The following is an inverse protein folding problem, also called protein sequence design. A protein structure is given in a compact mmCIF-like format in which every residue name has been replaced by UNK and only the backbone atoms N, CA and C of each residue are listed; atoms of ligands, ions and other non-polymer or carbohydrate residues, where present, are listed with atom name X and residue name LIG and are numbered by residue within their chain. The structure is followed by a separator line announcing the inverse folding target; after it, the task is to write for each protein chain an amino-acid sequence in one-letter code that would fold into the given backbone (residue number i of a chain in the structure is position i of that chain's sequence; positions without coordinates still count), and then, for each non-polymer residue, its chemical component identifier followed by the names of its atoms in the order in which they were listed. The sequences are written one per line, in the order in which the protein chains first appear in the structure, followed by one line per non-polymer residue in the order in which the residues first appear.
data_IF_593146334936
#
_entry.id   IF_593146334936
#
_cell.length_a   1.000
_cell.length_b   1.000
_cell.length_c   1.000
_cell.angle_alpha   90.00
_cell.angle_beta   90.00
_cell.angle_gamma   90.00
#
_symmetry.space_group_name_H-M   'P 1'
#
loop_
_entity.id
_entity.type
_entity.pdbx_description
1 polymer ?
#
# COMPACT_ATOMS: atom_id res chain seq x y z
N UNK A 1 -2.31 1.27 -14.77
CA UNK A 1 -1.16 1.33 -14.62
C UNK A 1 -1.09 1.13 -13.03
N UNK A 2 -0.18 0.91 -12.58
CA UNK A 2 0.06 0.55 -11.34
C UNK A 2 1.44 1.22 -10.54
N UNK A 3 1.85 2.60 -10.25
CA UNK A 3 3.15 2.95 -9.54
C UNK A 3 3.62 1.81 -8.36
N UNK A 4 4.77 2.10 -7.86
CA UNK A 4 5.25 1.38 -7.30
C UNK A 4 6.85 2.07 -6.66
N UNK A 5 7.27 1.82 -5.52
CA UNK A 5 9.33 2.26 -5.25
C UNK A 5 9.69 1.78 -6.62
N UNK A 6 10.68 2.27 -6.73
CA UNK A 6 11.39 1.71 -8.48
C UNK A 6 12.30 0.40 -7.25
N UNK A 7 12.70 0.03 -6.25
CA UNK A 7 12.79 -1.08 -5.59
C UNK A 7 11.81 -1.64 -4.36
N UNK A 8 11.27 -2.26 -5.11
CA UNK A 8 9.72 -2.82 -4.08
C UNK A 8 9.89 -4.41 -3.52
N UNK A 9 9.28 -5.14 -2.81
CA UNK A 9 9.17 -6.25 -2.65
C UNK A 9 8.91 -7.26 -3.78
N UNK A 10 9.45 -8.14 -3.97
CA UNK A 10 9.37 -8.99 -4.69
C UNK A 10 8.09 -10.22 -5.32
N UNK A 11 7.48 -9.89 -3.72
CA UNK A 11 5.77 -10.12 -4.28
C UNK A 11 4.89 -9.47 -4.91
N UNK A 12 5.08 -8.00 -4.86
CA UNK A 12 4.44 -6.72 -6.17
C UNK A 12 4.85 -7.57 -7.39
N UNK A 13 6.45 -7.56 -7.98
CA UNK A 13 6.77 -7.83 -8.81
C UNK A 13 6.12 -9.13 -9.46
N UNK A 14 6.24 -9.91 -8.71
CA UNK A 14 5.59 -11.86 -9.07
C UNK A 14 3.87 -11.55 -9.58
N UNK A 15 3.45 -10.85 -8.84
CA UNK A 15 1.85 -10.29 -8.95
C UNK A 15 1.09 -9.92 -9.78
N UNK A 16 2.43 -8.68 -9.91
CA UNK A 16 2.50 -7.73 -10.86
C UNK A 16 2.08 -8.75 -12.32
N UNK A 17 3.26 -9.71 -12.80
CA UNK A 17 3.35 -10.60 -13.82
C UNK A 17 2.66 -11.80 -14.08
N UNK A 18 2.23 -12.38 -12.89
CA UNK A 18 0.81 -13.17 -12.65
C UNK A 18 -0.62 -12.69 -13.55
N UNK A 19 -0.96 -11.25 -13.08
CA UNK A 19 -1.86 -10.52 -13.35
C UNK A 19 -2.31 -9.63 -14.41
N UNK A 20 -0.68 -10.04 -14.98
CA UNK A 20 -0.47 -9.10 -16.16
C UNK A 20 -0.89 -7.66 -15.95
N UNK A 21 -0.12 -7.05 -15.04
CA UNK A 21 -0.11 -5.43 -14.65
C UNK A 21 0.89 -5.13 -14.91
N UNK A 22 1.01 -3.90 -15.80
CA UNK A 22 2.26 -2.77 -15.68
C UNK A 22 2.34 -2.06 -14.43
N UNK A 23 3.35 -2.25 -14.06
CA UNK A 23 3.93 -1.78 -13.21
C UNK A 23 5.32 -0.10 -13.70
N UNK A 24 5.16 0.89 -13.01
CA UNK A 24 6.25 2.11 -12.85
C UNK A 24 6.46 2.36 -11.84
N UNK A 25 7.91 2.09 -11.42
CA UNK A 25 8.72 2.31 -10.51
C UNK A 25 9.07 3.91 -10.56
N UNK A 26 8.82 4.35 -9.47
CA UNK A 26 9.00 5.85 -9.02
C UNK A 26 10.56 6.52 -8.18
N UNK A 27 11.06 7.17 -8.32
CA UNK A 27 12.30 7.57 -7.58
C UNK A 27 12.05 7.60 -6.20
N UNK A 28 13.01 7.14 -5.60
CA UNK A 28 12.70 7.14 -4.16
C UNK A 28 14.22 7.27 -3.60
N UNK A 29 13.76 7.99 -2.10
CA UNK A 29 15.46 8.08 -1.50
C UNK A 29 15.03 7.60 -0.19
N UNK A 30 15.51 8.20 0.66
CA UNK A 30 15.93 7.27 2.43
C UNK A 30 14.21 7.59 3.01
N UNK A 31 13.30 8.07 2.75
CA UNK A 31 12.50 8.74 3.18
C UNK A 31 11.43 8.01 2.02
N UNK A 32 11.52 6.94 1.28
CA UNK A 32 10.60 6.56 0.36
C UNK A 32 10.13 7.22 -1.01
N UNK A 33 9.17 6.87 -1.80
CA UNK A 33 9.09 7.64 -2.86
C UNK A 33 8.86 8.99 -2.51
N UNK A 34 9.31 9.89 -3.56
CA UNK A 34 9.74 11.10 -3.79
C UNK A 34 8.37 11.55 -4.15
N UNK A 35 7.57 12.83 -4.00
CA UNK A 35 6.37 13.26 -4.28
C UNK A 35 6.14 13.51 -6.00
N UNK A 36 7.28 14.12 -6.17
CA UNK A 36 7.51 15.13 -7.08
C UNK A 36 7.20 13.85 -8.43
N UNK A 37 8.27 12.80 -7.75
CA UNK A 37 8.39 11.75 -9.29
C UNK A 37 7.19 10.80 -9.35
N UNK A 38 6.25 10.88 -8.29
CA UNK A 38 4.89 10.40 -8.26
C UNK A 38 3.78 11.36 -9.12
N UNK A 39 3.82 12.25 -9.05
CA UNK A 39 3.31 13.42 -9.47
C UNK A 39 3.13 13.45 -10.79
N UNK A 40 4.43 13.57 -11.23
CA UNK A 40 5.28 13.40 -12.81
C UNK A 40 4.49 12.33 -13.59
N UNK A 41 4.37 11.49 -12.35
CA UNK A 41 3.87 10.09 -13.49
C UNK A 41 1.99 10.54 -13.64
N UNK A 42 1.65 10.71 -12.35
CA UNK A 42 0.31 10.90 -13.26
C UNK A 42 -0.12 11.73 -13.88
N UNK A 43 0.77 12.89 -14.55
CA UNK A 43 0.78 13.44 -15.61
C UNK A 43 1.05 12.95 -16.72
N UNK A 44 1.54 12.16 -16.76
CA UNK A 44 2.16 11.70 -18.25
C UNK A 44 1.68 10.66 -18.35
N UNK A 45 1.20 9.32 -17.42
CA UNK A 45 0.89 8.27 -17.85
C UNK A 45 -0.45 8.13 -16.69
N UNK A 46 -1.51 7.07 -17.36
CA UNK A 46 -2.39 6.77 -16.75
C UNK A 46 -2.31 5.71 -14.97
N UNK A 47 -1.67 5.92 -14.11
CA UNK A 47 -1.83 5.76 -12.80
C UNK A 47 -3.13 5.55 -12.38
N UNK A 48 -3.63 4.10 -12.01
CA UNK A 48 -4.69 3.68 -11.29
C UNK A 48 -4.44 3.61 -10.10
N UNK A 49 -3.53 3.25 -9.60
CA UNK A 49 -3.15 2.74 -8.19
C UNK A 49 -1.73 3.24 -7.87
N UNK A 50 -1.39 3.58 -6.79
CA UNK A 50 -0.12 3.43 -6.00
C UNK A 50 -0.04 2.69 -4.94
N UNK A 51 1.23 1.22 -5.08
CA UNK A 51 1.36 0.31 -4.33
C UNK A 51 2.44 0.70 -3.30
N UNK A 52 2.53 1.06 -2.12
CA UNK A 52 3.11 1.83 -1.33
C UNK A 52 3.46 0.66 0.24
N UNK A 53 4.70 0.83 1.17
CA UNK A 53 5.48 0.57 1.91
C UNK A 53 5.98 1.20 3.15
N UNK A 54 5.14 2.18 3.37
CA UNK A 54 5.94 3.42 3.94
C UNK A 54 6.75 3.31 5.38
N UNK A 55 6.81 1.95 5.51
CA UNK A 55 6.95 1.55 7.33
C UNK A 55 7.98 0.40 6.88
N UNK A 56 9.70 0.41 6.52
CA UNK A 56 10.45 -0.36 6.50
C UNK A 56 10.38 -1.39 5.43
N UNK A 57 10.22 -0.27 3.86
CA UNK A 57 9.71 -1.08 2.21
C UNK A 57 11.23 -2.18 2.20
N UNK A 58 10.86 -3.06 1.86
CA UNK A 58 11.84 -4.06 1.17
C UNK A 58 12.29 -3.89 -0.08
N UNK A 59 13.42 -3.58 -0.56
CA UNK A 59 14.96 -3.87 0.16
C UNK A 59 15.68 -2.40 0.82
N UNK A 60 14.61 -1.18 0.91
CA UNK A 60 15.78 0.07 1.65
C UNK A 60 15.23 0.37 2.64
N UNK A 61 14.42 -0.29 3.70
CA UNK A 61 14.06 -0.23 4.58
C UNK A 61 14.03 1.47 4.87
N UNK A 62 13.27 1.88 4.60
CA UNK A 62 13.27 3.21 4.30
C UNK A 62 11.93 3.88 5.06
N UNK A 63 11.77 4.79 5.93
CA UNK A 63 10.83 5.34 6.74
C UNK A 63 10.05 6.66 6.44
N UNK A 64 9.22 6.66 5.76
CA UNK A 64 8.38 8.11 5.50
C UNK A 64 7.74 8.56 6.34
N UNK A 65 8.17 9.93 6.44
CA UNK A 65 7.45 10.81 7.61
C UNK A 65 5.58 11.28 6.95
N UNK A 66 5.14 11.84 8.38
CA UNK A 66 4.16 12.13 7.94
C UNK A 66 3.56 12.91 6.82
N UNK A 67 4.44 13.91 6.96
CA UNK A 67 4.75 15.06 5.53
C UNK A 67 4.63 14.71 4.53
N UNK A 68 5.24 14.19 3.98
CA UNK A 68 5.67 12.95 2.77
C UNK A 68 4.09 11.90 2.61
N UNK A 69 3.75 11.64 3.30
CA UNK A 69 2.62 10.61 3.33
C UNK A 69 1.50 11.66 2.87
N UNK A 70 1.20 12.80 3.45
CA UNK A 70 0.46 13.89 3.53
C UNK A 70 0.24 14.26 1.94
N UNK A 71 1.58 14.20 1.47
CA UNK A 71 1.92 15.21 0.03
C UNK A 71 1.29 13.96 -0.92
N UNK A 72 1.74 12.78 -0.76
CA UNK A 72 2.00 11.38 -1.17
C UNK A 72 -0.03 11.50 -1.75
N UNK A 73 -1.07 11.37 -0.24
CA UNK A 73 -1.95 11.74 -0.36
C UNK A 73 -2.71 12.34 -1.15
N UNK A 74 -2.32 14.03 -0.85
CA UNK A 74 -3.13 15.09 -1.99
C UNK A 74 -2.89 14.96 -3.02
N UNK A 75 -1.84 14.01 -3.46
CA UNK A 75 -1.37 13.68 -5.22
C UNK A 75 -2.13 12.57 -5.61
N UNK A 76 -2.21 11.89 -4.93
CA UNK A 76 -3.35 11.05 -4.93
C UNK A 76 -5.01 11.08 -5.42
N UNK A 77 -5.35 11.72 -4.78
CA UNK A 77 -6.17 12.63 -4.48
C UNK A 77 -6.62 13.62 -5.62
N UNK A 78 -5.83 14.48 -6.01
CA UNK A 78 -5.37 15.59 -7.36
C UNK A 78 -5.50 14.25 -9.04
N UNK A 79 -5.30 13.51 -8.70
CA UNK A 79 -4.87 12.42 -10.01
C UNK A 79 -6.24 11.32 -9.81
N UNK A 80 -6.83 11.09 -8.65
CA UNK A 80 -8.00 9.91 -8.63
C UNK A 80 -7.14 8.60 -8.76
N UNK A 81 -5.92 8.87 -8.57
CA UNK A 81 -5.12 7.21 -7.67
C UNK A 81 -5.95 6.62 -6.72
N UNK A 82 -5.93 5.15 -6.38
CA UNK A 82 -5.87 4.55 -5.67
C UNK A 82 -4.55 4.40 -4.76
N UNK A 83 -4.62 4.36 -3.41
CA UNK A 83 -3.77 4.06 -2.63
C UNK A 83 -3.60 1.88 -2.26
N UNK A 84 -2.78 1.05 -2.47
CA UNK A 84 -2.52 0.09 -1.57
C UNK A 84 -1.49 0.50 -0.35
N UNK A 85 -1.73 0.29 0.63
CA UNK A 85 -0.85 0.79 1.84
C UNK A 85 -0.60 -0.34 2.40
N UNK A 86 0.90 -1.48 2.24
CA UNK A 86 1.51 -2.55 2.86
C UNK A 86 2.23 -2.07 3.90
N UNK A 87 1.96 -2.51 5.51
CA UNK A 87 2.19 -1.65 6.64
C UNK A 87 2.38 -3.23 7.56
N UNK A 88 2.87 -3.95 7.50
CA UNK A 88 3.60 -4.96 7.44
C UNK A 88 4.28 -5.09 8.74
N UNK A 89 5.58 -3.94 8.61
CA UNK A 89 6.38 -3.41 9.83
C UNK A 89 5.53 -2.28 10.83
N UNK A 90 4.62 -1.59 10.12
CA UNK A 90 4.08 -0.64 10.94
C UNK A 90 3.69 -0.62 12.33
N UNK A 91 3.54 -2.23 13.06
CA UNK A 91 3.23 -2.13 14.48
C UNK A 91 4.73 -2.30 15.08
N UNK A 92 5.42 -2.89 14.77
CA UNK A 92 6.66 -2.64 15.21
C UNK A 92 7.33 -1.44 15.63
N UNK A 93 6.96 -0.22 14.88
CA UNK A 93 7.97 0.36 14.89
C UNK A 93 7.52 1.68 16.32
N UNK A 94 8.22 2.18 16.85
CA UNK A 94 8.12 2.99 17.84
C UNK A 94 7.95 3.81 17.52
N UNK A 95 6.65 4.76 18.20
CA UNK A 95 6.35 6.39 17.90
C UNK A 95 5.94 5.97 16.24
N UNK A 96 5.71 5.29 15.33
CA UNK A 96 5.29 4.98 14.08
C UNK A 96 4.76 6.37 14.17
N UNK A 97 4.89 7.03 12.20
CA UNK A 97 4.67 7.97 11.82
C UNK A 97 3.01 7.33 11.15
N UNK A 98 1.70 8.56 11.52
CA UNK A 98 0.64 8.02 11.01
C UNK A 98 0.28 7.03 9.79
N UNK A 99 -0.41 6.51 9.30
CA UNK A 99 -0.87 5.41 8.00
C UNK A 99 -0.88 6.25 6.98
N UNK A 100 -0.68 5.92 5.79
CA UNK A 100 -1.20 6.78 5.01
C UNK A 100 -2.79 7.06 5.05
N UNK A 101 -3.58 5.54 5.16
CA UNK A 101 -5.00 5.67 5.56
C UNK A 101 -5.44 6.98 6.50
N UNK A 102 -4.63 7.45 7.27
CA UNK A 102 -5.50 8.96 8.24
C UNK A 102 -5.33 9.99 7.23
N UNK A 103 -4.81 9.76 6.17
CA UNK A 103 -4.34 10.88 5.00
C UNK A 103 -5.43 10.98 3.82
N UNK A 104 -5.75 9.67 3.69
CA UNK A 104 -6.91 9.16 2.48
C UNK A 104 -7.63 8.14 2.45
N UNK A 105 -8.76 8.13 3.67
CA UNK A 105 -9.46 7.31 3.83
C UNK A 105 -10.26 6.81 3.03
N UNK A 106 -10.95 7.40 2.41
CA UNK A 106 -11.65 7.35 0.99
C UNK A 106 -11.07 6.63 -0.17
N UNK A 107 -9.93 6.50 -0.17
CA UNK A 107 -9.02 5.78 -0.74
C UNK A 107 -8.01 4.97 -0.99
N UNK A 108 -7.46 4.86 -0.08
CA UNK A 108 -6.50 3.69 0.40
C UNK A 108 -7.31 2.58 0.48
N UNK A 109 -6.55 1.38 0.51
CA UNK A 109 -7.08 0.04 0.97
C UNK A 109 -5.55 -0.11 1.84
N UNK A 110 -5.74 -0.37 2.76
CA UNK A 110 -4.79 -0.92 4.08
C UNK A 110 -4.52 -2.15 4.47
N UNK A 111 -3.62 -2.40 4.16
CA UNK A 111 -2.98 -3.89 4.52
C UNK A 111 -1.80 -4.07 5.56
N UNK A 112 -2.07 -5.26 6.69
CA UNK A 112 -1.52 -5.20 7.61
C UNK A 112 -1.19 -7.40 8.15
N UNK A 113 -0.39 -7.39 8.40
CA UNK A 113 0.02 -8.96 8.94
C UNK A 113 0.38 -9.16 10.54
N UNK A 114 0.21 -10.11 10.77
CA UNK A 114 0.68 -10.32 11.95
C UNK A 114 1.63 -11.52 12.06
N UNK A 115 2.17 -11.38 10.81
CA UNK A 115 3.29 -12.64 11.01
C UNK A 115 4.65 -11.90 11.37
N UNK A 116 5.24 -10.47 11.44
CA UNK A 116 6.07 -10.08 12.20
C UNK A 116 6.20 -9.24 12.96
N UNK A 117 5.13 -9.19 13.92
CA UNK A 117 4.83 -8.72 15.25
C UNK A 117 3.95 -10.12 16.39
N UNK A 118 3.30 -10.69 15.87
CA UNK A 118 2.89 -12.13 16.74
C UNK A 118 3.54 -13.37 16.65
N UNK A 119 3.20 -13.50 15.39
CA UNK A 119 3.48 -14.86 15.11
C UNK A 119 4.04 -15.76 13.71
N UNK A 120 4.39 -15.69 13.13
CA UNK A 120 5.08 -16.10 11.58
C UNK A 120 4.14 -17.00 11.01
N UNK A 121 3.22 -18.06 11.89
CA UNK A 121 2.94 -18.99 11.07
C UNK A 121 1.54 -18.56 11.55
N UNK A 122 0.78 -17.90 12.24
CA UNK A 122 -0.50 -17.81 12.52
C UNK A 122 -1.45 -17.29 11.08
N UNK A 123 -0.54 -16.99 10.21
CA UNK A 123 -0.98 -16.54 8.92
C UNK A 123 -2.28 -15.94 8.90
N UNK A 124 -2.17 -14.98 9.34
CA UNK A 124 -3.61 -13.69 10.03
C UNK A 124 -2.83 -12.33 9.31
N UNK A 125 -4.18 -11.36 9.06
CA UNK A 125 -3.85 -9.60 8.75
C UNK A 125 -5.07 -9.42 8.66
N UNK A 126 -5.32 -8.13 8.28
CA UNK A 126 -6.74 -8.22 7.77
C UNK A 126 -6.29 -6.30 6.88
N UNK A 127 -7.24 -6.26 6.07
CA UNK A 127 -7.64 -5.42 5.00
C UNK A 127 -8.83 -4.74 5.12
N UNK A 128 -7.96 -2.96 5.64
CA UNK A 128 -9.29 -1.93 5.82
C UNK A 128 -9.20 -1.42 4.02
N UNK A 129 -10.46 -0.98 3.59
CA UNK A 129 -10.99 -0.15 2.35
C UNK A 129 -11.88 1.16 2.53
N UNK A 130 -11.71 1.60 1.13
CA UNK A 130 -12.87 2.79 0.93
C UNK A 130 -14.04 1.67 1.80
N UNK A 131 -15.26 2.40 2.61
CA UNK A 131 -16.63 2.28 2.71
C UNK A 131 -17.54 1.50 1.36
N UNK A 132 -17.40 2.38 0.14
CA UNK A 132 -18.15 1.54 -1.10
C UNK A 132 -17.40 0.19 -1.44
N UNK A 133 -16.44 0.06 -1.23
CA UNK A 133 -15.35 -1.39 -1.60
C UNK A 133 -15.32 -2.58 -0.77
N UNK A 134 -15.95 -2.38 0.30
CA UNK A 134 -15.87 -3.51 1.34
C UNK A 134 -16.77 -4.62 0.94
N UNK A 135 -17.68 -4.60 0.24
CA UNK A 135 -18.93 -5.71 -0.19
C UNK A 135 -17.60 -6.63 -1.22
N UNK A 136 -16.94 -5.43 -1.77
CA UNK A 136 -16.38 -6.16 -3.19
C UNK A 136 -15.19 -6.87 -2.62
N UNK A 137 -14.32 -6.16 -1.27
CA UNK A 137 -13.09 -6.79 -1.24
C UNK A 137 -13.69 -7.93 -0.30
N UNK A 138 -14.20 -7.99 0.51
CA UNK A 138 -15.43 -9.67 0.95
C UNK A 138 -15.36 -10.59 -0.03
N UNK A 139 -16.23 -10.29 -1.16
CA UNK A 139 -16.65 -11.37 -2.14
C UNK A 139 -14.77 -12.02 -2.76
N UNK A 140 -13.97 -10.94 -2.98
CA UNK A 140 -12.31 -11.16 -3.20
C UNK A 140 -11.51 -12.51 -2.40
N UNK A 141 -11.83 -12.16 -1.18
CA UNK A 141 -11.31 -13.01 0.25
C UNK A 141 -11.66 -13.65 0.01
N UNK A 142 -12.98 -14.37 0.13
CA UNK A 142 -14.13 -15.47 -0.21
C UNK A 142 -13.52 -16.56 -1.15
N UNK A 143 -13.56 -15.62 -2.65
CA UNK A 143 -13.44 -16.44 -4.02
C UNK A 143 -11.77 -16.70 -3.45
N UNK A 144 -10.47 -16.30 -3.06
CA UNK A 144 -9.00 -16.52 -2.78
C UNK A 144 -8.76 -17.52 -1.30
N UNK A 145 -9.51 -17.71 -0.83
CA UNK A 145 -9.03 -18.33 0.25
C UNK A 145 -10.53 -18.41 1.51
N UNK A 146 -10.02 -19.24 2.60
CA UNK A 146 -10.86 -19.54 3.76
C UNK A 146 -10.32 -18.07 4.80
N UNK A 147 -11.50 -17.47 4.80
CA UNK A 147 -10.67 -16.61 5.80
C UNK A 147 -11.45 -16.56 7.82
N UNK A 148 -10.87 -16.53 8.59
CA UNK A 148 -11.53 -16.31 9.53
C UNK A 148 -12.38 -14.44 9.54
N UNK A 149 -13.68 -14.76 9.67
CA UNK A 149 -14.25 -13.25 9.31
C UNK A 149 -14.83 -13.05 10.86
N UNK A 150 -14.99 -11.53 11.10
CA UNK A 150 -15.55 -11.13 12.10
C UNK A 150 -16.96 -11.18 12.46
N UNK A 151 -17.76 -11.46 11.27
CA UNK A 151 -19.19 -11.23 11.21
C UNK A 151 -19.77 -12.55 10.55
N UNK A 152 -19.71 -13.78 11.48
CA UNK A 152 -20.15 -14.85 11.32
C UNK A 152 -20.52 -15.51 13.02
#
# INVERSE_FOLDING_TARGET
MVATEALVDTSITINASILKIRLRGLAIDQNGIIPESFEEACEHENIKVLCITPCYSAPTVSLMDEARRERIAEIARRHDVAIIEDDVFGPLIPKRPKPMWCFAPERTYYATSFTKCVMPSLRTGFLAGPIPAIPRLISRVRATGWSANIWT
#
